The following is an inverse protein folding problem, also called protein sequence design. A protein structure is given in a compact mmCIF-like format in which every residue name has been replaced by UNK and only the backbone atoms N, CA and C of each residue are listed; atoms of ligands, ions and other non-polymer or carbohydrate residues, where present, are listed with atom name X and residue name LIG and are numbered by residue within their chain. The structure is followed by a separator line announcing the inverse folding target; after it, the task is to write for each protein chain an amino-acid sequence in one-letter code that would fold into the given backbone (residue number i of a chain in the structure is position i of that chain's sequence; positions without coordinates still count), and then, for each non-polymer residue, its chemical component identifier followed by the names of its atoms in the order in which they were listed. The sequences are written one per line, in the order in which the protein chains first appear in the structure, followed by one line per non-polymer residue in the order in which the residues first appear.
data_IF_196379206368
#
_entry.id   IF_196379206368
#
_cell.length_a   1.000
_cell.length_b   1.000
_cell.length_c   1.000
_cell.angle_alpha   90.00
_cell.angle_beta   90.00
_cell.angle_gamma   90.00
#
_symmetry.space_group_name_H-M   'P 1'
#
loop_
_entity.id
_entity.type
_entity.pdbx_description
1 polymer ?
#
# COMPACT_ATOMS: atom_id res chain seq x y z
N UNK A 1 14.76 3.53 13.32
CA UNK A 1 13.64 5.10 13.24
C UNK A 1 13.83 5.58 14.45
N UNK A 2 14.40 7.01 14.55
CA UNK A 2 14.37 7.64 15.52
C UNK A 2 12.81 8.09 15.67
N UNK A 3 11.71 8.13 16.84
CA UNK A 3 10.17 8.66 16.82
C UNK A 3 10.04 9.71 16.70
N UNK A 4 8.91 10.30 16.22
CA UNK A 4 9.19 11.81 16.25
C UNK A 4 7.37 11.84 17.28
N UNK A 5 7.83 12.52 18.04
CA UNK A 5 6.51 13.36 19.12
C UNK A 5 6.08 14.22 18.80
N UNK A 6 4.90 14.86 19.04
CA UNK A 6 4.54 16.40 18.92
C UNK A 6 3.60 16.84 20.16
N UNK A 7 4.29 17.50 20.75
CA UNK A 7 3.47 18.33 22.02
C UNK A 7 2.99 19.36 21.92
N UNK A 8 1.40 19.73 22.48
CA UNK A 8 0.57 20.17 21.74
C UNK A 8 0.12 21.21 23.38
N UNK A 9 -0.17 22.55 23.79
CA UNK A 9 -0.26 22.70 24.66
C UNK A 9 0.29 24.40 24.96
N UNK A 10 -0.61 25.39 25.13
CA UNK A 10 -0.97 26.75 25.38
C UNK A 10 0.31 27.27 25.85
N UNK A 11 0.65 26.60 26.89
CA UNK A 11 1.52 26.95 27.93
C UNK A 11 3.30 26.53 27.31
N UNK A 12 4.40 27.57 27.04
CA UNK A 12 5.23 27.07 26.74
C UNK A 12 6.31 26.63 27.98
N UNK A 13 6.25 26.81 29.22
CA UNK A 13 6.42 26.31 30.36
C UNK A 13 6.35 24.67 30.33
N UNK A 14 5.43 24.37 30.25
CA UNK A 14 5.17 23.21 30.25
C UNK A 14 5.65 22.10 29.30
N UNK A 15 5.77 22.75 27.93
CA UNK A 15 6.00 22.24 26.81
C UNK A 15 7.39 21.88 27.29
N UNK A 16 8.34 23.10 27.44
CA UNK A 16 9.81 22.87 28.18
C UNK A 16 9.91 21.77 28.97
N UNK A 17 9.51 21.55 30.16
CA UNK A 17 9.25 20.57 31.20
C UNK A 17 9.27 19.25 30.71
N UNK A 18 7.68 18.75 29.59
CA UNK A 18 7.85 17.76 29.03
C UNK A 18 8.96 17.45 28.23
N UNK A 19 9.60 18.26 27.57
CA UNK A 19 10.28 18.07 26.26
C UNK A 19 11.57 17.45 26.69
N UNK A 20 11.61 17.87 28.14
CA UNK A 20 13.30 17.70 28.73
C UNK A 20 12.86 16.32 29.34
N UNK A 21 12.25 16.23 29.99
CA UNK A 21 11.32 14.92 30.29
C UNK A 21 11.25 13.35 29.28
N UNK A 22 10.92 14.04 28.17
CA UNK A 22 10.77 13.04 26.98
C UNK A 22 12.36 13.27 26.29
N UNK A 23 13.16 13.97 26.59
CA UNK A 23 14.82 13.75 26.53
C UNK A 23 15.04 12.17 25.73
N UNK A 24 15.22 12.52 24.33
CA UNK A 24 15.75 10.69 24.01
C UNK A 24 14.87 9.60 23.68
N UNK A 25 13.70 9.94 23.57
CA UNK A 25 12.68 9.30 23.33
C UNK A 25 11.99 9.42 21.93
N UNK A 26 12.88 10.25 21.45
CA UNK A 26 12.74 10.82 20.00
C UNK A 26 12.69 12.33 19.60
N UNK A 27 12.34 12.29 18.48
CA UNK A 27 12.54 14.27 17.45
C UNK A 27 11.23 14.57 18.37
N UNK A 28 11.21 15.41 19.01
CA UNK A 28 10.26 16.31 20.02
C UNK A 28 10.15 17.71 18.79
N UNK A 29 8.82 17.90 18.09
CA UNK A 29 8.21 18.63 17.81
C UNK A 29 7.00 19.55 18.99
N UNK A 30 6.72 20.62 18.61
CA UNK A 30 5.68 21.28 19.50
C UNK A 30 4.85 22.59 18.56
N UNK A 31 3.79 22.67 19.22
CA UNK A 31 2.64 23.25 18.87
C UNK A 31 1.96 24.19 20.18
N UNK A 32 1.89 25.40 20.22
CA UNK A 32 0.82 25.89 21.37
C UNK A 32 -0.59 26.71 20.72
N UNK A 33 -0.91 26.12 19.60
CA UNK A 33 -2.42 26.43 19.68
C UNK A 33 -2.80 25.04 17.97
N UNK A 34 -4.07 24.56 18.31
CA UNK A 34 -4.66 23.73 17.46
C UNK A 34 -4.31 23.32 16.36
N UNK A 35 -4.61 25.05 15.41
CA UNK A 35 -4.56 25.38 13.85
C UNK A 35 -2.89 24.87 13.57
N UNK A 36 -1.72 25.24 13.91
CA UNK A 36 -0.25 24.58 13.86
C UNK A 36 -0.48 23.70 14.40
N UNK A 37 -0.59 22.90 15.34
CA UNK A 37 -0.76 21.39 15.88
C UNK A 37 -0.87 20.62 14.43
N UNK A 38 -2.27 21.01 13.69
CA UNK A 38 -3.06 20.15 12.74
C UNK A 38 -2.27 20.30 11.75
N UNK A 39 -1.91 21.43 11.09
CA UNK A 39 -0.98 21.66 10.31
C UNK A 39 0.39 20.71 9.95
N UNK A 40 1.33 20.93 11.44
CA UNK A 40 2.54 20.31 11.60
C UNK A 40 2.11 18.57 11.32
N UNK A 41 0.93 17.95 11.82
CA UNK A 41 0.69 16.66 11.63
C UNK A 41 0.03 16.10 10.30
N UNK A 42 -0.03 17.32 9.66
CA UNK A 42 -0.31 17.01 8.18
C UNK A 42 1.19 16.79 7.13
N UNK A 43 1.92 17.81 7.55
CA UNK A 43 2.53 17.85 6.68
C UNK A 43 3.73 16.81 7.14
N UNK A 44 3.94 15.99 8.22
CA UNK A 44 5.00 15.23 8.89
C UNK A 44 4.09 14.35 9.73
N UNK A 45 3.72 13.45 9.55
CA UNK A 45 2.85 12.67 10.82
C UNK A 45 3.43 12.45 12.38
N UNK A 46 3.70 12.50 13.37
CA UNK A 46 4.10 11.93 14.18
C UNK A 46 4.01 10.37 14.48
N UNK A 47 4.83 9.90 15.78
CA UNK A 47 4.25 8.59 16.00
C UNK A 47 3.57 8.56 17.28
N UNK A 48 3.30 9.72 18.18
CA UNK A 48 2.53 10.18 19.08
C UNK A 48 2.41 11.87 19.64
N UNK A 49 1.18 12.07 19.97
CA UNK A 49 0.84 13.18 19.91
C UNK A 49 0.41 13.49 21.45
N UNK A 50 0.85 14.16 22.39
CA UNK A 50 0.65 14.74 23.81
C UNK A 50 -0.01 16.46 23.77
N UNK A 51 -1.57 15.89 24.01
CA UNK A 51 -2.25 17.16 23.67
C UNK A 51 -2.94 17.96 25.09
N UNK A 52 -2.99 19.24 24.87
CA UNK A 52 -3.71 20.05 26.24
C UNK A 52 -5.12 19.77 26.15
N UNK A 53 -5.87 19.26 26.84
CA UNK A 53 -7.11 19.41 26.91
C UNK A 53 -7.97 20.76 26.85
N UNK A 54 -7.32 21.94 27.41
CA UNK A 54 -7.49 23.14 27.22
C UNK A 54 -6.80 23.99 26.20
N UNK A 55 -7.31 25.04 25.70
CA UNK A 55 -6.06 25.74 24.82
C UNK A 55 -7.69 26.76 24.11
N UNK A 56 -6.67 27.74 23.99
CA UNK A 56 -7.65 29.23 23.41
C UNK A 56 -7.72 28.59 22.46
N UNK A 57 -8.88 29.16 21.69
CA UNK A 57 -9.34 28.55 20.62
C UNK A 57 -10.06 27.49 20.29
N UNK A 58 -9.19 26.91 19.46
CA UNK A 58 -9.30 25.41 19.41
C UNK A 58 -8.75 24.60 20.23
N UNK A 59 -9.50 23.95 20.99
CA UNK A 59 -9.30 22.77 22.26
C UNK A 59 -8.86 21.42 21.99
N UNK A 60 -8.35 20.22 22.87
CA UNK A 60 -7.40 19.49 22.69
C UNK A 60 -8.41 18.32 22.61
N UNK A 61 -10.00 18.52 22.38
CA UNK A 61 -10.79 17.70 22.11
C UNK A 61 -11.40 17.68 20.64
N UNK A 62 -11.44 19.00 19.90
CA UNK A 62 -11.90 19.59 18.85
C UNK A 62 -10.43 18.80 17.77
N UNK A 63 -9.58 18.90 18.08
CA UNK A 63 -8.31 18.35 17.47
C UNK A 63 -8.31 16.82 17.56
N UNK A 64 -8.50 16.22 18.83
CA UNK A 64 -8.25 14.69 18.44
C UNK A 64 -9.72 14.52 17.70
N UNK A 65 -11.24 15.01 17.82
CA UNK A 65 -11.70 15.00 16.52
C UNK A 65 -11.67 14.60 15.61
N UNK A 66 -10.79 16.11 14.85
CA UNK A 66 -10.40 15.89 14.07
C UNK A 66 -9.27 15.12 13.04
N UNK A 67 -8.43 15.16 14.32
CA UNK A 67 -7.57 13.73 13.79
C UNK A 67 -8.26 12.43 13.37
N UNK A 68 -9.00 11.63 14.36
CA UNK A 68 -9.75 10.82 14.28
C UNK A 68 -10.50 10.49 12.73
N UNK A 69 -11.32 11.87 12.03
CA UNK A 69 -11.86 11.46 11.00
C UNK A 69 -11.11 11.96 10.12
N UNK A 70 -9.67 12.24 9.86
CA UNK A 70 -8.45 12.49 8.80
C UNK A 70 -8.03 10.90 8.67
N UNK A 71 -7.81 10.08 7.91
CA UNK A 71 -7.34 8.80 7.27
C UNK A 71 -5.93 8.82 7.76
N UNK A 72 -5.60 10.25 7.44
CA UNK A 72 -3.50 10.35 7.48
C UNK A 72 -3.55 10.00 8.91
N UNK A 73 -4.20 11.05 9.86
CA UNK A 73 -4.33 11.10 12.01
C UNK A 73 -4.73 10.07 12.55
N UNK A 74 -5.87 9.39 11.98
CA UNK A 74 -6.61 8.75 12.58
C UNK A 74 -5.52 7.68 13.57
N UNK A 75 -5.03 7.08 13.34
CA UNK A 75 -4.07 5.90 13.47
C UNK A 75 -3.19 6.40 14.61
N UNK A 76 -2.77 7.33 15.22
CA UNK A 76 -1.84 8.37 15.67
C UNK A 76 -2.77 8.46 17.17
N UNK A 77 -1.76 7.79 18.21
CA UNK A 77 -2.25 7.80 19.47
C UNK A 77 -2.15 8.90 19.82
N UNK A 78 -3.05 9.31 20.79
CA UNK A 78 -2.78 10.94 21.72
C UNK A 78 -3.19 10.38 23.04
N UNK A 79 -2.38 10.90 23.64
CA UNK A 79 -2.35 11.12 25.17
C UNK A 79 -2.71 12.45 25.10
N UNK A 80 -3.76 12.77 26.33
CA UNK A 80 -4.55 14.08 26.72
C UNK A 80 -3.57 14.63 27.71
N UNK A 81 -3.16 15.30 28.59
CA UNK A 81 -2.69 16.31 29.35
C UNK A 81 -3.51 17.13 29.62
N UNK A 82 -4.21 16.95 31.14
CA UNK A 82 -5.39 17.28 31.80
C UNK A 82 -5.30 18.02 33.17
N UNK A 83 -5.93 18.86 33.38
CA UNK A 83 -5.92 19.32 35.19
C UNK A 83 -7.03 18.67 35.76
N UNK A 84 -7.88 18.01 35.08
CA UNK A 84 -9.17 18.10 35.34
C UNK A 84 -9.03 16.16 36.10
N UNK A 85 -9.60 16.06 37.21
CA UNK A 85 -9.50 14.52 37.90
C UNK A 85 -10.93 13.93 37.88
N UNK A 86 -11.91 14.58 37.18
CA UNK A 86 -12.87 14.13 36.99
C UNK A 86 -12.91 12.57 36.62
N UNK A 87 -13.83 11.61 36.87
CA UNK A 87 -13.89 10.34 36.60
C UNK A 87 -14.74 10.49 35.23
N UNK A 88 -15.76 11.94 34.91
CA UNK A 88 -16.60 11.85 33.55
C UNK A 88 -15.79 12.34 32.68
N UNK A 89 -14.57 13.40 32.51
CA UNK A 89 -13.66 13.94 31.92
C UNK A 89 -12.89 12.84 31.23
N UNK A 90 -12.37 11.98 32.47
CA UNK A 90 -11.48 10.76 31.70
C UNK A 90 -12.56 9.89 30.96
N UNK A 91 -13.70 9.42 30.90
CA UNK A 91 -14.19 8.76 30.14
C UNK A 91 -15.01 9.72 28.47
N UNK A 92 -15.37 10.98 28.73
CA UNK A 92 -14.79 11.24 27.64
C UNK A 92 -13.71 11.82 26.49
N UNK A 93 -12.75 11.78 27.00
CA UNK A 93 -11.15 11.42 26.38
C UNK A 93 -10.83 10.31 26.15
N UNK A 94 -11.15 9.05 26.17
CA UNK A 94 -10.87 7.98 25.71
C UNK A 94 -12.48 7.63 24.97
N UNK A 95 -13.70 8.08 24.68
CA UNK A 95 -14.98 7.81 24.12
C UNK A 95 -14.15 8.33 22.89
N UNK A 96 -13.31 9.55 22.84
CA UNK A 96 -13.33 10.32 21.67
C UNK A 96 -12.16 9.91 21.04
N UNK A 97 -11.75 8.84 21.00
CA UNK A 97 -10.26 8.05 20.50
C UNK A 97 -9.19 8.42 21.22
N UNK A 98 -8.89 9.17 22.59
CA UNK A 98 -7.62 9.13 23.29
C UNK A 98 -7.27 7.46 23.30
N UNK A 99 -5.70 7.30 23.41
CA UNK A 99 -5.33 6.19 24.06
C UNK A 99 -4.82 6.63 25.48
N UNK A 100 -4.77 7.88 26.48
CA UNK A 100 -4.45 7.65 27.34
C UNK A 100 -4.74 8.96 27.95
N UNK A 101 -4.20 9.02 29.15
CA UNK A 101 -4.18 10.36 29.57
C UNK A 101 -3.07 10.82 30.85
N UNK A 102 -2.90 12.47 31.29
CA UNK A 102 -1.87 12.43 32.15
C UNK A 102 -2.45 13.36 33.01
N UNK A 103 -2.19 13.59 34.53
CA UNK A 103 -2.65 14.53 34.87
C UNK A 103 -1.96 15.63 35.15
N UNK A 104 -2.22 16.89 35.43
CA UNK A 104 -1.58 17.60 35.64
C UNK A 104 -1.37 18.22 37.54
N UNK A 105 -0.67 18.27 38.10
CA UNK A 105 0.85 18.35 37.71
C UNK A 105 1.58 17.12 37.29
N UNK A 106 2.31 17.34 36.45
CA UNK A 106 3.25 16.34 35.58
C UNK A 106 4.33 15.37 36.19
N UNK A 107 3.76 14.29 36.18
CA UNK A 107 4.83 13.10 37.09
C UNK A 107 5.84 12.54 35.95
N UNK A 108 7.04 13.02 35.98
CA UNK A 108 8.14 12.47 35.59
C UNK A 108 7.56 10.91 35.17
N UNK A 109 7.77 10.09 36.09
CA UNK A 109 7.86 8.78 35.88
C UNK A 109 6.37 8.35 35.33
N UNK A 110 5.57 8.64 35.46
CA UNK A 110 4.41 8.38 34.80
C UNK A 110 4.25 8.95 33.13
N UNK A 111 4.65 10.22 33.01
CA UNK A 111 5.15 10.33 31.99
C UNK A 111 5.53 9.75 30.79
N UNK A 112 7.33 9.13 31.25
CA UNK A 112 7.94 8.60 30.54
C UNK A 112 6.61 7.16 30.37
N UNK A 113 6.70 6.22 31.33
CA UNK A 113 6.17 5.49 31.55
C UNK A 113 4.85 5.34 30.41
N UNK A 114 3.89 6.20 30.05
CA UNK A 114 2.99 5.63 29.13
C UNK A 114 3.24 5.98 27.97
N UNK A 115 4.01 7.45 27.95
CA UNK A 115 4.77 7.16 26.35
C UNK A 115 5.82 6.17 25.70
N UNK A 116 6.44 5.66 26.33
CA UNK A 116 7.13 4.16 26.58
C UNK A 116 6.04 3.51 25.83
N UNK A 117 4.88 3.03 26.28
CA UNK A 117 3.82 2.11 26.56
C UNK A 117 3.47 2.40 24.89
N UNK A 118 3.26 3.60 25.24
CA UNK A 118 2.22 3.99 23.54
C UNK A 118 3.15 3.76 22.19
N UNK A 119 4.61 4.63 22.17
CA UNK A 119 5.42 3.96 21.69
C UNK A 119 5.67 2.78 21.04
N UNK A 120 5.58 1.70 22.15
CA UNK A 120 6.01 0.56 21.77
C UNK A 120 4.56 0.09 20.93
N UNK A 121 3.52 0.30 21.54
CA UNK A 121 2.50 -0.61 21.35
C UNK A 121 1.95 -0.15 19.81
N UNK A 122 2.59 1.41 19.32
CA UNK A 122 2.28 1.94 17.80
C UNK A 122 3.63 1.30 17.01
N UNK A 123 4.58 1.02 17.55
CA UNK A 123 5.78 0.26 16.67
C UNK A 123 5.28 -1.04 16.33
N UNK A 124 5.09 -1.73 17.12
CA UNK A 124 4.36 -3.08 16.93
C UNK A 124 3.33 -3.17 16.14
N UNK A 125 2.01 -2.03 15.97
CA UNK A 125 1.20 -2.13 15.55
C UNK A 125 1.79 -1.70 14.21
N UNK A 126 2.52 -1.10 14.04
CA UNK A 126 3.21 -0.87 12.70
C UNK A 126 3.57 -1.60 11.91
N UNK A 127 4.55 -2.39 12.83
CA UNK A 127 5.18 -4.14 11.75
C UNK A 127 4.37 -5.07 11.44
N UNK A 128 3.42 -4.98 12.49
CA UNK A 128 2.58 -6.18 12.31
C UNK A 128 1.11 -5.66 11.11
N UNK A 129 1.14 -4.15 10.67
CA UNK A 129 0.78 -3.86 9.31
C UNK A 129 1.44 -4.15 8.03
N UNK A 130 2.91 -3.93 8.45
CA UNK A 130 3.58 -4.30 7.21
C UNK A 130 4.09 -5.12 6.87
N UNK A 131 4.29 -6.64 7.69
CA UNK A 131 3.68 -7.70 7.75
C UNK A 131 2.45 -8.12 7.30
N UNK A 132 1.77 -7.56 7.35
CA UNK A 132 0.16 -7.68 6.81
C UNK A 132 0.15 -7.23 5.28
N UNK A 133 0.92 -6.24 5.11
CA UNK A 133 0.62 -5.51 4.15
C UNK A 133 1.72 -5.59 2.70
N UNK A 134 2.94 -6.06 3.13
CA UNK A 134 4.14 -6.19 2.24
C UNK A 134 5.18 -7.78 2.29
N UNK A 135 5.18 -7.83 1.24
CA UNK A 135 6.39 -8.81 0.99
C UNK A 135 7.82 -8.80 1.64
N UNK A 136 8.11 -9.54 2.42
CA UNK A 136 9.53 -9.09 3.56
C UNK A 136 11.23 -9.39 2.49
N UNK A 137 11.10 -9.99 0.96
CA UNK A 137 11.87 -10.30 0.23
C UNK A 137 11.95 -8.90 -0.29
N UNK A 138 10.82 -8.89 -1.24
CA UNK A 138 11.01 -7.91 -1.83
C UNK A 138 10.41 -5.82 -2.01
N UNK A 139 10.17 -6.02 -0.38
CA UNK A 139 9.06 -4.46 0.01
C UNK A 139 7.93 -4.57 -1.10
N UNK A 140 7.95 -5.17 -1.68
CA UNK A 140 6.40 -5.23 -2.55
C UNK A 140 5.09 -5.30 -1.57
N UNK A 141 3.97 -4.80 -1.97
CA UNK A 141 2.75 -5.25 -1.74
C UNK A 141 2.76 -6.72 -1.56
N UNK A 142 2.44 -7.14 -0.85
CA UNK A 142 1.98 -8.52 -0.55
C UNK A 142 0.77 -9.37 -1.35
N UNK A 143 0.58 -10.91 -1.75
CA UNK A 143 -0.96 -10.96 -2.27
C UNK A 143 -2.06 -10.66 -1.43
N UNK A 144 -1.88 -10.89 -0.43
CA UNK A 144 -3.14 -10.36 0.37
C UNK A 144 -3.61 -8.73 0.56
N UNK A 145 -2.91 -8.04 0.35
CA UNK A 145 -3.01 -6.67 0.28
C UNK A 145 -3.31 -6.50 -1.17
N UNK A 146 -2.85 -6.88 -2.09
CA UNK A 146 -3.16 -6.96 -3.58
C UNK A 146 -4.47 -7.11 -3.59
N UNK A 147 -5.26 -8.30 -3.31
CA UNK A 147 -6.11 -9.01 -3.43
C UNK A 147 -7.58 -8.03 -3.00
N UNK A 148 -6.94 -7.38 -1.43
CA UNK A 148 -8.16 -6.63 -1.29
C UNK A 148 -8.14 -5.34 -2.38
N UNK A 149 -7.08 -4.56 -2.82
CA UNK A 149 -7.21 -3.61 -3.70
C UNK A 149 -7.55 -3.55 -4.93
N UNK A 150 -7.46 -5.19 -5.62
CA UNK A 150 -7.91 -5.24 -6.81
C UNK A 150 -9.64 -5.27 -6.40
N UNK A 151 -10.14 -6.10 -5.44
CA UNK A 151 -11.68 -6.13 -5.23
C UNK A 151 -12.27 -4.54 -5.06
N UNK A 152 -11.45 -3.50 -4.40
CA UNK A 152 -11.89 -2.39 -3.87
C UNK A 152 -11.73 -2.05 -5.38
N UNK A 153 -10.73 -1.61 -5.94
CA UNK A 153 -10.63 -0.78 -7.76
C UNK A 153 -11.75 -1.52 -8.14
N UNK A 154 -11.67 -2.82 -8.43
CA UNK A 154 -12.87 -3.86 -9.31
C UNK A 154 -14.10 -2.97 -9.83
N UNK A 155 -14.38 -2.93 -7.91
CA UNK A 155 -15.74 -1.86 -7.91
C UNK A 155 -16.17 -0.13 -7.96
N UNK A 156 -14.80 -0.22 -7.97
CA UNK A 156 -14.63 1.39 -8.35
C UNK A 156 -14.62 1.58 -10.14
N UNK A 157 -13.94 0.91 -10.60
CA UNK A 157 -14.24 0.54 -12.33
C UNK A 157 -15.57 0.16 -12.81
N UNK A 158 -16.02 -0.44 -11.70
CA UNK A 158 -17.22 -0.79 -12.41
C UNK A 158 -18.67 0.32 -12.21
N UNK A 159 -17.87 1.29 -10.86
CA UNK A 159 -19.04 2.49 -10.74
C UNK A 159 -18.93 3.37 -11.28
N UNK A 160 -17.74 3.77 -11.93
CA UNK A 160 -17.15 4.95 -12.78
C UNK A 160 -16.94 4.76 -14.16
N UNK A 161 -17.23 3.60 -14.57
CA UNK A 161 -16.74 3.22 -15.90
C UNK A 161 -15.57 3.77 -16.37
N UNK A 162 -14.22 2.74 -15.27
CA UNK A 162 -13.15 3.42 -15.92
C UNK A 162 -12.10 1.99 -16.25
N UNK A 163 -11.67 2.18 -17.23
CA UNK A 163 -10.84 0.55 -17.54
C UNK A 163 -9.96 0.77 -16.68
N UNK A 164 -10.06 -0.83 -15.54
CA UNK A 164 -8.82 -1.64 -15.57
C UNK A 164 -7.79 -2.82 -15.85
N UNK A 165 -6.59 -2.79 -15.95
CA UNK A 165 -5.98 -3.35 -16.46
C UNK A 165 -4.88 -4.34 -15.62
N UNK A 166 -4.33 -5.59 -15.59
CA UNK A 166 -3.83 -6.05 -14.62
C UNK A 166 -2.79 -6.87 -15.80
N UNK A 167 -1.82 -6.36 -14.75
CA UNK A 167 -0.47 -7.67 -15.47
C UNK A 167 -0.20 -8.56 -14.29
N UNK A 168 0.50 -9.94 -14.92
CA UNK A 168 0.74 -11.03 -14.64
C UNK A 168 1.95 -11.25 -14.96
N UNK A 169 2.84 -11.38 -14.26
CA UNK A 169 4.64 -11.83 -14.09
C UNK A 169 5.10 -12.58 -13.90
N UNK A 170 5.73 -13.79 -14.37
CA UNK A 170 6.42 -14.54 -14.00
C UNK A 170 8.40 -14.65 -14.44
N UNK A 171 9.59 -15.07 -13.33
CA UNK A 171 10.64 -14.93 -13.71
C UNK A 171 10.89 -16.21 -14.21
N UNK A 172 10.98 -15.53 -15.71
CA UNK A 172 11.34 -17.48 -16.71
C UNK A 172 12.30 -17.90 -16.10
N UNK A 173 12.59 -19.49 -16.38
CA UNK A 173 13.49 -20.68 -15.45
C UNK A 173 13.73 -20.06 -14.56
N UNK A 174 13.62 -19.17 -13.78
CA UNK A 174 13.86 -18.98 -11.92
C UNK A 174 14.28 -20.38 -11.24
N UNK A 175 13.39 -21.31 -11.48
CA UNK A 175 13.91 -22.34 -10.63
C UNK A 175 15.53 -23.17 -11.57
N UNK A 176 15.68 -22.78 -12.50
CA UNK A 176 16.80 -23.38 -13.33
C UNK A 176 17.97 -22.35 -12.55
N UNK A 177 17.65 -21.09 -12.95
CA UNK A 177 18.43 -19.98 -11.88
C UNK A 177 18.92 -20.72 -10.03
N UNK A 178 17.87 -20.82 -9.14
CA UNK A 178 18.28 -21.14 -8.17
C UNK A 178 19.12 -22.12 -7.82
N UNK A 179 18.86 -23.34 -8.73
CA UNK A 179 19.88 -24.46 -9.20
C UNK A 179 21.06 -24.67 -9.26
N UNK A 180 21.51 -23.26 -10.22
CA UNK A 180 22.77 -22.70 -10.62
C UNK A 180 23.31 -21.72 -9.66
N UNK A 181 22.72 -21.28 -8.89
CA UNK A 181 23.56 -19.73 -8.28
C UNK A 181 22.86 -19.57 -6.92
N UNK A 182 22.18 -20.33 -6.47
CA UNK A 182 21.58 -21.09 -4.90
C UNK A 182 20.63 -19.71 -4.45
N UNK A 183 19.92 -20.38 -3.75
CA UNK A 183 18.29 -19.31 -2.99
C UNK A 183 18.82 -18.18 -2.84
N UNK A 184 20.26 -17.65 -2.02
CA UNK A 184 20.89 -16.54 -1.75
C UNK A 184 20.77 -15.53 -3.21
N UNK A 185 21.31 -16.22 -3.82
CA UNK A 185 21.60 -15.19 -5.38
C UNK A 185 19.98 -14.77 -6.61
N UNK A 186 18.83 -16.25 -5.99
CA UNK A 186 17.80 -15.94 -6.41
C UNK A 186 17.19 -14.75 -5.58
N UNK A 187 17.03 -14.36 -4.11
CA UNK A 187 16.58 -13.94 -3.71
C UNK A 187 17.28 -12.50 -4.22
N UNK A 188 18.21 -12.03 -4.34
CA UNK A 188 18.89 -11.01 -4.77
C UNK A 188 18.06 -10.44 -6.57
N UNK A 189 18.24 -11.54 -6.79
CA UNK A 189 17.41 -11.56 -8.27
C UNK A 189 15.71 -10.92 -8.29
N UNK A 190 15.13 -11.41 -7.68
CA UNK A 190 13.85 -11.01 -7.04
C UNK A 190 14.17 -9.61 -6.57
N UNK A 191 15.07 -9.41 -5.38
CA UNK A 191 14.85 -8.08 -5.07
C UNK A 191 15.24 -6.93 -6.48
N UNK A 192 16.22 -6.98 -7.30
CA UNK A 192 16.46 -6.72 -8.17
C UNK A 192 15.03 -5.92 -9.56
N UNK A 193 14.40 -7.27 -9.72
CA UNK A 193 13.32 -7.61 -10.35
C UNK A 193 12.41 -7.18 -10.19
N UNK A 194 12.07 -6.87 -8.43
CA UNK A 194 10.94 -5.74 -7.77
C UNK A 194 11.45 -4.54 -8.26
N UNK A 195 12.25 -4.05 -7.62
CA UNK A 195 12.89 -3.02 -8.22
C UNK A 195 12.88 -2.39 -9.06
N UNK A 196 12.48 -3.08 -10.39
CA UNK A 196 12.93 -2.78 -11.93
C UNK A 196 11.55 -2.26 -12.21
N UNK A 197 10.27 -2.91 -11.59
CA UNK A 197 8.82 -3.30 -12.31
C UNK A 197 8.58 -2.19 -11.59
N UNK A 198 8.76 -1.73 -10.14
CA UNK A 198 8.45 -0.42 -9.35
C UNK A 198 9.32 0.87 -9.87
N UNK A 199 9.66 0.59 -10.40
CA UNK A 199 10.38 2.22 -11.64
C UNK A 199 9.76 2.52 -12.66
N UNK A 200 8.71 0.93 -13.20
CA UNK A 200 8.25 1.75 -14.36
C UNK A 200 6.96 2.36 -14.21
N UNK A 201 6.36 1.74 -12.87
CA UNK A 201 5.44 2.26 -12.11
C UNK A 201 4.90 3.50 -11.34
N UNK A 202 4.57 4.40 -12.31
CA UNK A 202 4.99 5.97 -11.92
C UNK A 202 3.90 6.74 -11.30
N UNK A 203 2.29 5.97 -11.35
CA UNK A 203 1.52 6.84 -11.19
C UNK A 203 0.97 6.41 -9.32
N UNK A 204 0.25 7.14 -8.91
CA UNK A 204 0.21 6.69 -7.75
C UNK A 204 -0.88 5.58 -7.30
N UNK A 205 -1.94 5.56 -8.52
CA UNK A 205 -2.87 4.55 -8.57
C UNK A 205 -2.46 3.09 -8.66
N UNK A 206 -0.89 3.07 -9.68
CA UNK A 206 -0.60 1.70 -9.65
C UNK A 206 0.17 1.12 -8.92
N UNK A 207 -0.07 -0.46 -8.68
CA UNK A 207 0.36 -1.44 -7.65
C UNK A 207 1.30 -2.16 -8.06
N UNK A 208 1.76 -2.43 -7.55
CA UNK A 208 3.46 -3.70 -7.93
C UNK A 208 3.38 -4.23 -6.67
N UNK A 209 3.15 -5.86 -6.70
CA UNK A 209 2.77 -6.76 -6.11
C UNK A 209 3.82 -7.97 -6.14
N UNK A 210 4.28 -8.63 -5.05
CA UNK A 210 4.95 -10.09 -5.26
C UNK A 210 3.62 -10.99 -5.25
N UNK A 211 3.31 -11.84 -6.21
CA UNK A 211 2.07 -12.55 -5.94
C UNK A 211 2.41 -13.99 -4.62
N UNK A 212 3.73 -14.35 -5.24
CA UNK A 212 4.28 -15.82 -4.71
C UNK A 212 5.32 -16.30 -5.71
N UNK A 213 6.20 -16.90 -4.73
CA UNK A 213 7.69 -17.46 -5.03
C UNK A 213 8.11 -16.28 -6.20
N UNK A 214 8.35 -16.46 -7.62
CA UNK A 214 8.87 -15.66 -8.51
C UNK A 214 7.74 -15.08 -9.23
N UNK A 215 6.40 -15.06 -8.95
CA UNK A 215 5.40 -14.44 -9.44
C UNK A 215 5.03 -12.74 -9.01
N UNK A 216 5.05 -11.69 -9.80
CA UNK A 216 4.92 -10.44 -9.11
C UNK A 216 3.18 -10.12 -10.23
N UNK A 217 2.73 -9.22 -9.81
CA UNK A 217 1.24 -8.51 -10.17
C UNK A 217 1.18 -7.04 -10.19
N UNK A 218 0.92 -6.63 -11.71
CA UNK A 218 0.72 -4.97 -11.55
C UNK A 218 -0.45 -4.31 -11.51
N UNK A 219 -1.36 -4.06 -10.48
CA UNK A 219 -2.48 -3.11 -11.08
C UNK A 219 -2.59 -2.26 -11.50
N UNK A 220 -3.48 -1.52 -12.80
CA UNK A 220 -3.33 -0.28 -13.67
C UNK A 220 -4.79 -0.26 -13.27
N UNK A 221 -5.36 1.08 -12.09
CA UNK A 221 -6.50 1.23 -12.50
C UNK A 221 -6.51 2.48 -13.54
N UNK A 222 -7.84 2.85 -14.07
CA UNK A 222 -7.68 3.92 -15.10
C UNK A 222 -7.22 3.67 -16.01
N UNK A 223 -6.40 2.72 -16.56
CA UNK A 223 -5.85 2.36 -17.65
C UNK A 223 -6.20 1.44 -18.59
N UNK A 224 -6.48 2.10 -19.88
CA UNK A 224 -6.59 0.56 -21.17
C UNK A 224 -5.95 -0.18 -21.60
N UNK A 225 -5.70 -1.02 -22.18
CA UNK A 225 -5.21 -2.10 -22.86
C UNK A 225 -3.96 -1.47 -23.63
N UNK A 226 -4.33 -0.08 -24.58
CA UNK A 226 -2.99 0.34 -24.96
C UNK A 226 -1.70 0.67 -24.15
N UNK A 227 -2.26 1.38 -22.85
CA UNK A 227 -1.28 1.98 -21.84
C UNK A 227 -0.97 1.02 -21.31
N UNK A 228 -2.12 -0.61 -20.88
CA UNK A 228 -0.91 -1.74 -20.44
C UNK A 228 0.02 -2.54 -20.80
N UNK A 229 -0.14 -2.33 -22.66
CA UNK A 229 1.07 -2.82 -23.28
C UNK A 229 2.16 -2.25 -23.05
N UNK A 230 1.75 -0.92 -23.22
CA UNK A 230 2.87 -0.08 -22.96
C UNK A 230 4.24 -0.32 -22.37
N UNK A 231 3.21 0.09 -21.05
CA UNK A 231 3.64 -0.66 -19.70
C UNK A 231 4.76 -1.86 -19.39
N UNK A 232 3.35 -2.99 -19.77
CA UNK A 232 4.50 -4.24 -19.74
C UNK A 232 5.77 -4.25 -20.60
N UNK A 233 5.68 -3.61 -21.91
CA UNK A 233 7.09 -3.74 -23.02
C UNK A 233 7.89 -3.05 -22.29
N UNK A 234 7.55 -1.56 -21.22
CA UNK A 234 8.71 -1.02 -20.57
C UNK A 234 9.38 -1.65 -19.35
N UNK A 235 8.33 -2.81 -18.75
CA UNK A 235 8.50 -4.03 -17.84
C UNK A 235 9.51 -4.75 -18.20
N UNK A 236 9.46 -5.41 -19.36
CA UNK A 236 9.89 -6.36 -19.52
C UNK A 236 11.52 -5.70 -20.69
N UNK A 237 11.70 -4.99 -20.86
CA UNK A 237 12.88 -3.90 -21.48
C UNK A 237 13.65 -3.77 -19.74
N UNK A 238 12.81 -2.95 -18.55
CA UNK A 238 13.61 -2.86 -17.20
C UNK A 238 13.98 -3.86 -16.98
N UNK A 239 13.61 -5.08 -17.02
CA UNK A 239 13.77 -6.66 -16.49
C UNK A 239 15.02 -6.77 -16.89
N UNK A 240 15.24 -6.92 -18.54
CA UNK A 240 16.18 -7.45 -19.47
C UNK A 240 17.25 -6.40 -19.39
N UNK A 241 16.99 -5.22 -19.01
CA UNK A 241 18.24 -4.36 -18.80
C UNK A 241 19.14 -4.35 -17.38
N UNK A 242 18.55 -5.40 -16.55
CA UNK A 242 19.19 -5.69 -15.87
C UNK A 242 20.72 -6.97 -15.88
N UNK A 243 20.54 -7.08 -16.93
CA UNK A 243 21.55 -7.87 -17.74
C UNK A 243 21.99 -9.26 -16.60
N UNK A 244 21.70 -9.67 -15.64
CA UNK A 244 21.59 -10.45 -14.70
C UNK A 244 21.46 -11.92 -15.28
N UNK A 245 23.10 -11.90 -15.22
CA UNK A 245 22.97 -13.77 -15.88
C UNK A 245 22.50 -14.80 -15.47
N UNK A 246 22.54 -15.45 -16.97
CA UNK A 246 21.21 -16.65 -16.41
C UNK A 246 21.54 -17.79 -17.38
N UNK A 247 23.12 -18.47 -17.37
CA UNK A 247 23.46 -19.68 -17.83
C UNK A 247 22.48 -20.48 -18.36
N UNK A 248 21.83 -21.38 -17.82
CA UNK A 248 20.84 -22.36 -18.34
C UNK A 248 19.68 -22.33 -18.39
N UNK A 249 19.17 -20.71 -19.11
CA UNK A 249 18.37 -20.26 -19.82
C UNK A 249 18.07 -20.57 -21.01
N UNK A 250 17.32 -21.68 -21.55
CA UNK A 250 17.42 -21.28 -23.27
C UNK A 250 16.38 -19.89 -23.77
N UNK A 251 16.00 -19.55 -23.37
CA UNK A 251 15.37 -17.99 -23.94
C UNK A 251 16.55 -16.56 -24.09
N UNK A 252 16.87 -16.18 -23.20
CA UNK A 252 18.20 -15.38 -23.36
C UNK A 252 19.60 -15.95 -22.29
N UNK A 253 20.41 -15.17 -22.45
CA UNK A 253 21.76 -15.76 -21.24
C UNK A 253 21.63 -14.51 -20.20
N UNK A 254 20.41 -13.61 -19.62
CA UNK A 254 19.86 -12.82 -18.76
C UNK A 254 18.58 -13.76 -18.53
N UNK A 255 18.22 -12.88 -17.15
CA UNK A 255 16.67 -13.44 -16.90
C UNK A 255 16.23 -12.57 -17.36
N UNK A 256 14.69 -13.12 -18.17
CA UNK A 256 14.06 -12.10 -18.39
C UNK A 256 12.49 -12.59 -17.35
N UNK A 257 11.76 -11.59 -18.16
CA UNK A 257 9.81 -12.05 -17.78
C UNK A 257 9.20 -12.80 -18.71
N UNK A 258 8.62 -13.06 -18.17
CA UNK A 258 6.82 -13.28 -19.06
C UNK A 258 5.98 -12.83 -18.34
N UNK A 259 5.08 -11.86 -19.67
CA UNK A 259 3.72 -11.20 -19.00
C UNK A 259 2.53 -11.40 -19.54
N UNK A 260 1.43 -11.34 -18.69
CA UNK A 260 0.44 -11.73 -19.12
C UNK A 260 -0.37 -10.43 -18.99
N UNK A 261 -1.44 -9.80 -19.62
CA UNK A 261 -2.43 -9.09 -19.71
C UNK A 261 -3.60 -9.29 -19.49
N UNK A 262 -4.31 -9.00 -18.92
CA UNK A 262 -6.12 -9.13 -18.27
C UNK A 262 -6.39 -7.29 -18.44
N UNK A 263 -7.51 -7.63 -19.12
CA UNK A 263 -8.34 -6.08 -19.56
C UNK A 263 -9.46 -5.57 -18.91
N UNK A 264 -10.45 -4.86 -18.86
CA UNK A 264 -11.51 -4.61 -18.92
C UNK A 264 -11.41 -3.00 -19.13
N UNK A 265 -11.87 -2.93 -20.63
CA UNK A 265 -12.03 -1.59 -21.11
C UNK A 265 -13.59 -1.32 -21.70
N UNK A 266 -13.47 -0.07 -22.62
CA UNK A 266 -14.56 0.05 -23.30
C UNK A 266 -14.50 -0.73 -24.45
N UNK A 267 -13.52 -1.59 -25.36
CA UNK A 267 -13.98 -2.06 -25.96
C UNK A 267 -14.11 -4.02 -25.53
N UNK A 268 -14.02 -3.98 -24.74
CA UNK A 268 -14.51 -5.04 -23.88
C UNK A 268 -16.28 -5.41 -23.99
N UNK A 269 -16.71 -6.48 -24.60
CA UNK A 269 -17.79 -6.98 -24.58
C UNK A 269 -19.00 -7.12 -23.82
N UNK A 270 -18.63 -7.35 -22.44
CA UNK A 270 -18.96 -6.98 -20.97
C UNK A 270 -18.93 -5.95 -20.52
N UNK A 271 -18.26 -4.48 -21.09
CA UNK A 271 -17.96 -3.35 -20.26
C UNK A 271 -19.66 -2.95 -20.36
N UNK A 272 -19.65 -2.28 -18.72
CA UNK A 272 -20.87 -2.18 -18.41
C UNK A 272 -20.35 0.25 -18.76
N UNK A 273 -21.10 0.65 -19.66
CA UNK A 273 -20.97 2.19 -19.50
C UNK A 273 -22.15 2.51 -18.50
N UNK A 274 -21.94 3.95 -18.03
CA UNK A 274 -22.13 4.61 -16.74
C UNK A 274 -23.78 5.03 -16.64
N UNK A 275 -23.94 4.94 -18.19
CA UNK A 275 -25.83 4.87 -18.29
C UNK A 275 -26.09 3.76 -19.14
N UNK A 276 -26.86 2.60 -18.70
CA UNK A 276 -27.17 1.80 -19.49
C UNK A 276 -28.67 2.06 -19.85
N UNK A 277 -28.29 2.74 -21.21
CA UNK A 277 -29.69 1.83 -21.94
C UNK A 277 -30.13 0.54 -22.07
N UNK A 278 -31.39 -0.22 -21.74
CA UNK A 278 -31.69 -1.42 -21.44
C UNK A 278 -30.97 -1.96 -22.31
N UNK A 279 -30.08 -3.04 -22.39
CA UNK A 279 -29.38 -3.78 -23.41
C UNK A 279 -30.45 -4.81 -23.46
N UNK A 280 -30.59 -5.90 -24.26
CA UNK A 280 -32.13 -6.71 -24.79
C UNK A 280 -31.17 -8.12 -23.91
N UNK A 281 -30.12 -8.02 -23.63
CA UNK A 281 -29.25 -9.15 -22.63
C UNK A 281 -28.63 -8.81 -21.71
N UNK A 282 -28.66 -9.58 -20.47
CA UNK A 282 -27.28 -8.50 -19.44
C UNK A 282 -26.59 -9.79 -19.95
N UNK A 283 -25.35 -8.04 -19.73
CA UNK A 283 -24.00 -8.69 -19.61
C UNK A 283 -23.65 -9.56 -18.86
N UNK A 284 -22.91 -10.32 -19.12
CA UNK A 284 -22.40 -11.49 -17.84
C UNK A 284 -21.82 -11.29 -17.47
N UNK A 285 -22.03 -10.78 -15.78
CA UNK A 285 -21.70 -10.35 -14.55
C UNK A 285 -19.82 -10.94 -14.53
N UNK A 286 -19.25 -10.36 -14.86
CA UNK A 286 -17.66 -10.25 -14.64
C UNK A 286 -17.32 -9.85 -12.82
N UNK A 287 -16.06 -10.32 -12.56
CA UNK A 287 -16.02 -10.38 -11.16
C UNK A 287 -14.37 -10.00 -11.18
N UNK A 288 -14.14 -9.84 -10.46
CA UNK A 288 -12.14 -9.21 -10.32
C UNK A 288 -11.08 -10.41 -10.97
N UNK A 289 -11.91 -11.82 -9.99
CA UNK A 289 -11.09 -13.32 -10.34
C UNK A 289 -11.29 -13.71 -11.92
N UNK A 290 -12.03 -13.14 -12.69
CA UNK A 290 -11.99 -13.15 -13.76
C UNK A 290 -11.03 -12.60 -14.73
N UNK A 291 -10.98 -10.89 -14.39
CA UNK A 291 -9.48 -10.24 -14.43
C UNK A 291 -8.33 -11.16 -14.36
N UNK A 292 -7.81 -11.71 -13.32
CA UNK A 292 -6.88 -12.44 -12.81
C UNK A 292 -6.69 -13.69 -13.91
N UNK A 293 -7.47 -14.54 -13.71
CA UNK A 293 -7.86 -15.80 -14.62
C UNK A 293 -7.42 -15.37 -16.15
N UNK A 294 -8.25 -13.69 -16.72
CA UNK A 294 -7.41 -13.38 -17.83
C UNK A 294 -6.11 -13.36 -18.30
N UNK A 295 -5.30 -12.88 -16.93
CA UNK A 295 -4.15 -12.22 -16.94
C UNK A 295 -3.17 -13.59 -17.12
N UNK A 296 -3.62 -14.72 -16.06
CA UNK A 296 -3.16 -15.78 -15.98
C UNK A 296 -2.93 -16.71 -17.12
N UNK A 297 -4.11 -16.63 -18.01
CA UNK A 297 -4.21 -17.25 -19.13
C UNK A 297 -3.37 -16.72 -19.85
N UNK A 298 -3.40 -15.50 -20.06
CA UNK A 298 -2.14 -14.96 -21.27
C UNK A 298 -0.65 -14.75 -20.65
N UNK A 299 -0.52 -15.16 -19.77
CA UNK A 299 1.00 -15.28 -18.87
C UNK A 299 0.89 -16.86 -19.54
N UNK A 300 0.34 -17.61 -19.18
CA UNK A 300 0.31 -18.78 -20.11
C UNK A 300 1.23 -19.13 -21.28
N UNK A 301 0.08 -18.13 -22.22
CA UNK A 301 0.37 -18.15 -23.53
C UNK A 301 1.53 -17.61 -23.74
N UNK A 302 2.44 -16.11 -22.94
CA UNK A 302 3.78 -16.35 -23.20
C UNK A 302 4.60 -17.27 -23.04
N UNK A 303 4.41 -18.11 -21.75
CA UNK A 303 5.22 -19.25 -21.79
C UNK A 303 5.44 -20.15 -22.52
N UNK A 304 4.46 -20.37 -22.97
CA UNK A 304 4.05 -21.23 -24.35
C UNK A 304 4.86 -20.90 -25.64
N UNK A 305 4.87 -19.65 -25.94
CA UNK A 305 5.19 -19.01 -27.29
C UNK A 305 6.75 -18.66 -27.05
N UNK A 306 7.56 -19.37 -25.80
CA UNK A 306 8.64 -18.91 -26.18
C UNK A 306 9.39 -18.13 -25.09
N UNK A 307 8.61 -17.40 -24.07
CA UNK A 307 9.11 -17.05 -23.01
C UNK A 307 9.05 -15.55 -23.28
N UNK A 308 10.15 -14.65 -22.32
CA UNK A 308 10.53 -12.92 -22.93
C UNK A 308 9.30 -12.28 -23.62
N UNK A 309 8.20 -12.50 -23.40
CA UNK A 309 7.13 -11.60 -24.37
C UNK A 309 5.76 -11.57 -23.47
N UNK A 310 4.69 -10.51 -23.95
CA UNK A 310 3.58 -9.56 -23.54
C UNK A 310 3.38 -10.72 -24.36
N UNK A 311 1.87 -11.26 -23.12
CA UNK A 311 0.61 -11.59 -24.23
C UNK A 311 -0.55 -11.05 -23.49
N UNK A 312 -1.56 -10.56 -24.33
CA UNK A 312 -2.97 -10.40 -24.07
C UNK A 312 -3.87 -11.11 -24.08
N UNK A 313 -5.19 -11.07 -23.29
CA UNK A 313 -6.33 -11.82 -23.18
C UNK A 313 -7.64 -10.75 -22.34
N UNK A 314 -8.85 -10.42 -22.90
CA UNK A 314 -9.94 -9.59 -22.86
C UNK A 314 -10.58 -10.63 -21.92
N UNK A 315 -11.11 -9.57 -20.66
CA UNK A 315 -11.89 -10.40 -19.50
C UNK A 315 -12.92 -11.24 -20.23
N UNK A 316 -13.38 -10.72 -21.61
CA UNK A 316 -14.92 -11.76 -22.46
C UNK A 316 -14.36 -13.12 -22.37
N UNK A 317 -13.24 -13.35 -22.84
CA UNK A 317 -12.71 -14.17 -23.29
C UNK A 317 -11.86 -15.17 -22.67
N UNK A 318 -11.62 -15.10 -21.10
CA UNK A 318 -11.36 -16.01 -19.98
C UNK A 318 -12.21 -17.33 -20.09
N UNK A 319 -12.94 -17.66 -20.09
CA UNK A 319 -13.47 -19.02 -20.45
C UNK A 319 -13.55 -19.56 -21.90
N UNK A 320 -12.53 -19.33 -23.08
CA UNK A 320 -12.52 -19.80 -24.04
C UNK A 320 -11.22 -20.20 -24.27
N UNK A 321 -11.31 -21.43 -23.49
CA UNK A 321 -9.84 -22.44 -23.22
C UNK A 321 -9.07 -22.89 -24.95
N UNK A 322 -9.71 -22.33 -26.35
CA UNK A 322 -9.33 -22.19 -27.63
C UNK A 322 -8.19 -21.36 -27.76
N UNK A 323 -8.55 -20.25 -27.44
CA UNK A 323 -8.06 -18.64 -27.36
C UNK A 323 -5.88 -19.14 -27.30
N UNK A 324 -5.81 -19.65 -26.11
CA UNK A 324 -4.08 -19.80 -26.38
C UNK A 324 -3.38 -20.10 -26.99
N UNK A 325 -3.62 -20.85 -29.08
CA UNK A 325 -3.18 -20.58 -29.87
C UNK A 325 -3.20 -19.58 -30.73
N UNK A 326 -4.26 -18.40 -30.75
CA UNK A 326 -4.24 -17.29 -31.19
C UNK A 326 -4.04 -16.60 -30.92
N UNK A 327 -3.40 -15.97 -30.20
CA UNK A 327 -2.91 -15.13 -28.93
C UNK A 327 -1.06 -14.39 -29.37
N UNK A 328 -0.78 -14.77 -30.85
CA UNK A 328 0.49 -15.26 -31.06
C UNK A 328 0.19 -13.73 -32.37
#
# INVERSE_FOLDING_TARGET
MEHTLLLVDDNPGLIQVMGRILSGQGKIRFATNGLVALQLMRQSPPDLVLLDAEMPGMNGYEICIEMKADPLLADIPVIFVTAHSEIEFELKVLEIGAVDFISKPISEPLLLARVKTQLHIKRLTDELRRIATVDPLTELVNRRKFDQTLESEWQRSLRHSEPICLLMIDVDHFKLFNDRYGHPAGDDCLRRVARALSSVTQRPADLVARWGGEEFAILLPNTDRAGAQSLAQEALEAVSNLAIRHEDSTVATHVTVSLGIGCYDETSACWAPPVAQPRSEPAAKRTASDLVHAADQALYAAKQLGRARVCFLDINDADRQELTREIA
#
